data_IF_732674413019
#
_entry.id   IF_732674413019
#
_cell.length_a   1.000
_cell.length_b   1.000
_cell.length_c   1.000
_cell.angle_alpha   90.00
_cell.angle_beta   90.00
_cell.angle_gamma   90.00
#
_symmetry.space_group_name_H-M   'P 1'
#
loop_
_entity.id
_entity.type
_entity.pdbx_description
1 polymer ?
#
# COMPACT_ATOMS: atom_id res chain seq x y z
N UNK A 1 16.53 -17.95 -19.30
CA UNK A 1 15.62 -17.13 -20.16
C UNK A 1 16.40 -17.04 -20.80
N UNK A 2 16.76 -17.88 -22.38
CA UNK A 2 17.66 -17.88 -23.55
C UNK A 2 17.83 -16.25 -24.31
N UNK A 3 18.78 -15.81 -24.09
CA UNK A 3 19.40 -14.75 -25.02
C UNK A 3 20.29 -15.04 -26.38
N UNK A 4 20.49 -14.52 -27.33
CA UNK A 4 20.91 -15.02 -28.29
C UNK A 4 21.41 -13.44 -28.83
N UNK A 5 23.09 -13.75 -28.78
CA UNK A 5 24.04 -12.81 -29.58
C UNK A 5 23.98 -12.12 -31.01
N UNK A 6 24.23 -11.12 -31.08
CA UNK A 6 24.61 -10.92 -32.50
C UNK A 6 25.44 -11.66 -33.39
N UNK A 7 26.51 -12.28 -32.72
CA UNK A 7 27.28 -13.79 -33.38
C UNK A 7 26.88 -15.10 -33.44
N UNK A 8 25.62 -15.13 -32.98
CA UNK A 8 24.48 -16.09 -33.28
C UNK A 8 24.71 -17.42 -31.78
N UNK A 9 25.69 -16.93 -31.06
CA UNK A 9 25.60 -17.52 -29.92
C UNK A 9 24.29 -17.66 -29.17
N UNK A 10 24.52 -18.47 -28.20
CA UNK A 10 23.25 -18.51 -27.28
C UNK A 10 23.39 -18.78 -25.74
N UNK A 11 23.25 -18.10 -24.69
CA UNK A 11 23.05 -18.05 -23.16
C UNK A 11 22.04 -18.23 -22.67
N UNK A 12 21.75 -18.91 -21.41
CA UNK A 12 20.67 -19.22 -20.42
C UNK A 12 21.11 -18.50 -19.23
N UNK A 13 19.91 -16.90 -19.42
CA UNK A 13 20.04 -16.07 -18.11
C UNK A 13 19.26 -16.74 -17.46
N UNK A 14 20.06 -17.09 -16.28
CA UNK A 14 19.24 -17.71 -14.74
C UNK A 14 19.11 -16.47 -14.03
N UNK A 15 17.92 -15.83 -13.61
CA UNK A 15 17.78 -14.77 -12.98
C UNK A 15 17.39 -15.66 -11.72
N UNK A 16 18.40 -15.20 -10.50
CA UNK A 16 18.18 -15.76 -8.89
C UNK A 16 17.16 -14.86 -8.47
N UNK A 17 15.95 -15.43 -7.82
CA UNK A 17 15.06 -14.59 -6.80
C UNK A 17 15.52 -13.98 -5.90
N UNK A 18 16.39 -13.00 -5.67
CA UNK A 18 16.55 -12.42 -4.89
C UNK A 18 15.32 -11.59 -3.94
N UNK A 19 15.61 -12.29 -2.38
CA UNK A 19 14.86 -11.71 -1.38
C UNK A 19 14.17 -9.92 -1.13
N UNK A 20 13.52 -9.71 -1.73
CA UNK A 20 13.25 -8.15 -1.24
C UNK A 20 13.85 -7.91 0.40
N UNK A 21 14.99 -6.97 0.58
CA UNK A 21 15.31 -6.58 1.49
C UNK A 21 14.86 -5.08 1.85
N UNK A 22 13.46 -5.56 2.62
CA UNK A 22 12.65 -4.37 2.95
C UNK A 22 12.62 -4.36 4.69
N UNK A 23 12.52 -3.39 5.10
CA UNK A 23 13.18 -2.95 5.84
C UNK A 23 11.47 -2.81 6.67
N UNK A 24 11.64 -4.10 7.95
CA UNK A 24 10.48 -4.23 8.31
C UNK A 24 9.42 -3.45 9.37
N UNK A 25 10.36 -2.78 10.07
CA UNK A 25 9.70 -1.67 10.98
C UNK A 25 10.21 0.05 10.72
N UNK A 26 8.85 0.91 11.05
CA UNK A 26 9.05 2.13 11.37
C UNK A 26 10.64 2.59 11.89
N UNK A 27 10.91 3.48 11.38
CA UNK A 27 12.06 4.26 11.62
C UNK A 27 12.10 5.67 11.77
N UNK A 28 12.71 5.99 13.21
CA UNK A 28 13.04 7.65 13.40
C UNK A 28 14.16 8.03 13.53
N UNK A 29 14.64 9.15 12.88
CA UNK A 29 15.86 10.02 12.43
C UNK A 29 15.64 11.05 13.13
N UNK A 30 16.23 11.93 13.69
CA UNK A 30 16.56 13.14 14.01
C UNK A 30 17.65 13.72 13.75
N UNK A 31 17.64 15.01 13.17
CA UNK A 31 19.03 15.97 13.05
C UNK A 31 18.65 17.25 12.68
N UNK A 32 19.11 18.30 14.05
CA UNK A 32 19.35 19.28 14.32
C UNK A 32 17.48 19.44 14.72
N UNK A 33 16.92 20.60 13.37
CA UNK A 33 15.33 20.61 13.75
C UNK A 33 14.57 20.00 13.30
N UNK A 34 15.39 18.91 12.60
CA UNK A 34 14.19 17.68 11.57
C UNK A 34 14.23 16.71 12.32
N UNK A 35 12.62 16.33 12.40
CA UNK A 35 12.24 15.03 12.39
C UNK A 35 12.57 13.87 11.19
N UNK A 36 12.88 12.62 11.09
CA UNK A 36 12.34 11.86 9.55
C UNK A 36 12.07 10.70 10.45
N UNK A 37 11.08 10.50 9.94
CA UNK A 37 9.68 9.31 10.03
C UNK A 37 9.88 8.38 8.45
N UNK A 38 10.60 7.19 8.68
CA UNK A 38 10.43 5.94 7.82
C UNK A 38 9.57 5.33 7.98
N UNK A 39 8.54 4.74 6.81
CA UNK A 39 7.53 3.51 6.92
C UNK A 39 7.74 3.12 5.37
N UNK A 40 8.30 1.39 6.04
CA UNK A 40 8.43 0.98 4.96
C UNK A 40 7.08 0.03 4.53
N UNK A 41 6.00 -0.30 5.46
CA UNK A 41 4.80 -1.16 5.53
C UNK A 41 4.02 -0.33 6.33
N UNK A 42 2.87 -0.14 5.73
CA UNK A 42 1.36 0.24 6.79
C UNK A 42 0.88 -0.73 6.95
N UNK A 43 1.12 -1.39 8.83
CA UNK A 43 0.46 -2.50 9.05
C UNK A 43 -1.05 -2.46 9.21
N UNK A 44 -0.95 -1.40 10.37
CA UNK A 44 -2.55 -0.55 10.99
C UNK A 44 -2.46 0.69 10.93
N UNK A 45 -3.86 0.79 11.47
CA UNK A 45 -3.58 2.38 12.09
C UNK A 45 -3.38 2.51 13.30
N UNK A 46 -3.35 1.35 14.55
CA UNK A 46 -2.81 1.21 15.36
C UNK A 46 -1.19 1.01 15.95
N UNK A 47 -1.09 0.87 14.60
CA UNK A 47 0.42 0.28 15.28
C UNK A 47 1.13 1.89 13.89
N UNK A 48 0.67 2.84 13.33
CA UNK A 48 1.06 3.87 13.32
C UNK A 48 1.24 4.84 14.49
N UNK A 49 -0.25 4.71 14.98
CA UNK A 49 -0.35 5.78 16.05
C UNK A 49 0.94 5.60 17.63
N UNK A 50 0.63 4.25 17.35
CA UNK A 50 1.81 4.19 18.40
C UNK A 50 3.26 4.42 18.12
N UNK A 51 3.33 4.35 16.58
CA UNK A 51 4.99 4.65 16.62
C UNK A 51 4.88 6.66 16.86
N UNK A 52 3.96 7.22 16.51
CA UNK A 52 4.21 8.91 16.43
C UNK A 52 3.84 9.00 17.87
N UNK A 53 2.78 8.24 18.62
CA UNK A 53 3.22 8.56 20.30
C UNK A 53 4.67 8.43 21.32
N UNK A 54 4.98 7.30 20.31
CA UNK A 54 6.73 7.23 21.34
C UNK A 54 7.69 8.03 20.66
N UNK A 55 7.27 8.86 19.43
CA UNK A 55 8.00 10.42 19.09
C UNK A 55 7.31 11.64 19.44
N UNK A 56 6.21 11.54 20.10
CA UNK A 56 5.61 12.83 20.16
C UNK A 56 6.11 14.08 20.35
N UNK A 57 7.08 13.58 21.67
CA UNK A 57 7.90 15.40 22.38
C UNK A 57 8.79 15.97 21.01
N UNK A 58 9.64 14.91 20.52
CA UNK A 58 10.12 14.87 19.29
C UNK A 58 9.82 16.07 18.10
N UNK A 59 8.62 15.10 17.39
CA UNK A 59 7.63 15.62 16.41
C UNK A 59 7.13 16.96 16.23
N UNK A 60 6.63 17.01 18.00
CA UNK A 60 5.85 18.79 18.30
C UNK A 60 7.19 19.30 18.63
N UNK A 61 8.29 19.41 18.52
CA UNK A 61 10.09 20.15 18.40
C UNK A 61 10.33 20.54 17.40
N UNK A 62 9.99 19.86 16.38
CA UNK A 62 10.87 20.15 15.18
C UNK A 62 10.24 20.88 14.39
N UNK A 63 10.95 21.75 13.59
CA UNK A 63 10.45 22.89 12.36
C UNK A 63 10.41 22.53 11.12
N UNK A 64 10.64 20.87 11.47
CA UNK A 64 10.43 20.39 9.89
C UNK A 64 10.60 18.80 9.92
N UNK A 65 9.51 18.58 9.80
CA UNK A 65 8.98 16.82 9.23
C UNK A 65 8.83 16.01 8.15
N UNK A 66 9.54 15.12 8.17
CA UNK A 66 10.86 14.31 6.81
C UNK A 66 9.40 12.99 7.00
N UNK A 67 8.42 12.95 6.00
CA UNK A 67 7.86 11.66 5.88
C UNK A 67 8.47 10.64 4.93
N UNK A 68 9.30 10.00 4.70
CA UNK A 68 9.60 9.02 4.20
C UNK A 68 9.12 7.78 3.86
N UNK A 69 8.81 7.85 2.44
CA UNK A 69 7.89 6.36 1.57
C UNK A 69 8.09 5.75 0.72
N UNK A 70 9.76 6.44 0.45
CA UNK A 70 10.49 6.00 -1.09
C UNK A 70 10.43 4.42 -1.25
N UNK A 71 10.44 3.50 0.35
CA UNK A 71 10.93 2.15 0.17
C UNK A 71 9.32 1.63 0.78
N UNK A 72 8.27 2.22 0.99
CA UNK A 72 6.91 1.92 1.28
C UNK A 72 6.54 0.88 -0.20
N UNK A 73 6.41 -0.51 0.07
CA UNK A 73 5.33 -1.05 -0.49
C UNK A 73 3.70 -1.61 0.02
N UNK A 74 3.37 -0.18 0.53
CA UNK A 74 1.85 -0.38 1.31
C UNK A 74 1.68 -0.90 2.48
N UNK A 75 0.71 -1.39 2.02
CA UNK A 75 -0.14 -2.18 3.25
C UNK A 75 -1.80 -1.92 3.62
N UNK A 76 -2.19 -2.06 4.91
CA UNK A 76 -3.52 -1.55 5.14
C UNK A 76 -3.81 0.46 4.59
N UNK A 77 -5.01 0.31 4.06
CA UNK A 77 -4.83 1.47 3.40
C UNK A 77 -5.89 2.41 4.75
N UNK A 78 -5.76 1.78 5.82
CA UNK A 78 -5.69 2.85 7.12
C UNK A 78 -4.43 3.06 7.84
N UNK A 79 -3.85 2.72 6.99
CA UNK A 79 -2.08 3.05 8.21
C UNK A 79 -1.57 4.36 8.47
N UNK A 80 -1.81 4.55 6.99
CA UNK A 80 -1.67 6.25 6.95
C UNK A 80 -1.93 7.50 7.46
N UNK A 81 -3.76 7.01 7.99
CA UNK A 81 -4.43 7.94 7.97
C UNK A 81 -3.47 8.79 9.61
N UNK A 82 -3.15 8.22 10.22
CA UNK A 82 -2.61 9.12 11.48
C UNK A 82 -1.55 9.78 10.73
N UNK A 83 -1.32 10.12 10.24
CA UNK A 83 -0.20 10.69 9.40
C UNK A 83 -0.81 12.05 8.88
N UNK A 84 -2.07 11.95 7.92
CA UNK A 84 -2.25 13.00 7.91
C UNK A 84 -2.69 14.42 8.70
N UNK A 85 -2.59 14.39 10.05
CA UNK A 85 -2.68 15.74 10.83
C UNK A 85 -1.08 16.36 10.61
N UNK A 86 -0.66 15.69 10.03
CA UNK A 86 0.83 16.53 10.07
C UNK A 86 1.33 16.60 8.78
N UNK A 87 -0.06 16.39 7.99
CA UNK A 87 0.28 16.61 6.47
C UNK A 87 -0.40 18.13 5.84
N UNK A 88 -1.76 17.59 6.57
CA UNK A 88 -2.80 18.67 5.92
C UNK A 88 -2.57 19.91 7.23
N UNK A 89 -3.10 21.50 6.58
CA UNK A 89 -2.59 22.35 7.17
C UNK A 89 -3.92 23.00 8.06
N UNK A 90 -5.30 22.39 7.76
CA UNK A 90 -6.71 22.55 7.74
C UNK A 90 -7.08 21.34 8.21
N UNK A 91 -8.32 21.60 8.94
CA UNK A 91 -9.36 20.37 9.08
C UNK A 91 -10.21 20.49 7.99
N UNK A 92 -10.75 19.55 7.20
CA UNK A 92 -11.54 19.33 6.02
C UNK A 92 -12.09 18.11 5.81
N UNK A 93 -12.96 17.71 4.81
CA UNK A 93 -13.32 16.49 4.54
C UNK A 93 -12.28 16.12 3.01
N UNK A 94 -11.91 14.76 2.65
CA UNK A 94 -11.83 13.80 1.56
C UNK A 94 -12.21 14.68 0.46
N UNK A 95 -13.73 15.04 0.55
CA UNK A 95 -14.04 15.14 -0.59
C UNK A 95 -13.48 17.03 -0.95
N UNK A 96 -13.06 17.57 -0.40
CA UNK A 96 -12.77 19.15 -0.94
C UNK A 96 -11.34 18.70 -1.52
N UNK A 97 -10.78 17.57 -1.13
CA UNK A 97 -9.40 17.42 -1.43
C UNK A 97 -9.39 16.70 -3.06
N UNK A 98 -10.13 16.03 -3.04
CA UNK A 98 -10.96 15.17 -4.29
C UNK A 98 -11.37 16.16 -5.28
N UNK A 99 -11.97 16.86 -4.81
CA UNK A 99 -13.67 17.61 -5.35
C UNK A 99 -13.71 16.85 -6.29
N UNK A 100 -14.48 16.75 -7.69
CA UNK A 100 -14.95 16.09 -8.31
C UNK A 100 -14.50 15.01 -9.64
N UNK A 101 -13.45 14.64 -8.50
CA UNK A 101 -12.45 13.43 -9.21
C UNK A 101 -13.51 12.13 -9.20
N UNK A 102 -13.50 11.62 -10.73
CA UNK A 102 -14.41 10.57 -10.56
C UNK A 102 -13.04 9.48 -10.84
N UNK A 103 -13.14 8.22 -9.72
CA UNK A 103 -12.39 7.05 -10.24
C UNK A 103 -12.89 6.24 -11.08
N UNK A 104 -12.61 6.35 -12.37
CA UNK A 104 -12.77 4.93 -13.12
C UNK A 104 -11.82 4.30 -13.15
N UNK A 105 -12.72 2.76 -12.34
CA UNK A 105 -12.27 1.42 -12.53
C UNK A 105 -12.31 0.54 -13.51
N UNK A 106 -11.19 -0.06 -14.17
CA UNK A 106 -11.78 -0.51 -15.67
C UNK A 106 -12.09 -2.31 -15.15
N UNK A 107 -13.29 -2.16 -15.80
CA UNK A 107 -13.91 -3.36 -15.25
C UNK A 107 -14.35 -5.01 -16.54
N UNK A 108 -12.42 -4.81 -17.39
CA UNK A 108 -12.84 -5.27 -18.53
C UNK A 108 -12.99 -7.33 -17.99
N UNK A 109 -13.56 -8.44 -18.53
CA UNK A 109 -13.53 -9.15 -18.20
C UNK A 109 -12.25 -9.84 -17.30
N UNK A 110 -11.12 -9.58 -18.43
CA UNK A 110 -9.45 -9.91 -17.65
C UNK A 110 -9.21 -9.53 -16.23
N UNK A 111 -9.40 -7.90 -16.03
CA UNK A 111 -9.54 -7.71 -14.73
C UNK A 111 -10.10 -8.13 -13.74
N UNK A 112 -11.52 -8.44 -13.92
CA UNK A 112 -12.34 -9.14 -13.30
C UNK A 112 -12.36 -10.25 -13.02
N UNK A 113 -12.44 -11.41 -13.77
CA UNK A 113 -11.12 -12.39 -13.47
C UNK A 113 -9.93 -12.63 -12.52
N UNK A 114 -9.07 -10.82 -12.95
CA UNK A 114 -7.96 -11.36 -11.82
C UNK A 114 -8.37 -10.86 -10.84
N UNK A 115 -9.29 -10.32 -10.24
CA UNK A 115 -9.87 -9.90 -9.13
C UNK A 115 -10.39 -11.20 -8.42
N UNK A 116 -11.06 -11.47 -8.77
CA UNK A 116 -11.71 -12.88 -8.50
C UNK A 116 -10.55 -13.93 -8.24
N UNK A 117 -9.65 -14.21 -8.98
CA UNK A 117 -8.41 -14.96 -8.61
C UNK A 117 -8.06 -14.62 -7.79
N UNK A 118 -7.69 -13.62 -7.13
CA UNK A 118 -6.80 -13.11 -5.76
C UNK A 118 -7.42 -13.15 -4.57
N UNK A 119 -9.07 -13.18 -4.82
CA UNK A 119 -9.91 -13.58 -4.05
C UNK A 119 -10.22 -14.89 -3.40
N UNK A 120 -10.38 -15.56 -4.21
CA UNK A 120 -10.80 -17.31 -4.10
C UNK A 120 -10.01 -17.77 -3.01
N UNK A 121 -8.58 -17.49 -2.64
CA UNK A 121 -8.28 -17.79 -1.69
C UNK A 121 -9.09 -17.69 0.08
N UNK A 122 -8.96 -16.48 -0.25
CA UNK A 122 -10.13 -16.07 1.17
C UNK A 122 -11.32 -16.46 1.40
N UNK A 123 -11.80 -17.02 0.30
CA UNK A 123 -13.19 -17.58 0.71
C UNK A 123 -13.10 -19.00 1.92
N UNK A 124 -11.54 -19.65 2.12
CA UNK A 124 -11.02 -20.52 3.38
C UNK A 124 -10.73 -20.03 4.23
N UNK A 125 -10.93 -18.06 4.59
CA UNK A 125 -10.32 -17.72 5.88
C UNK A 125 -11.33 -18.05 6.84
N UNK A 126 -10.24 -18.33 8.13
CA UNK A 126 -11.30 -18.61 9.37
C UNK A 126 -12.25 -17.65 9.63
N UNK A 127 -12.35 -16.68 9.29
CA UNK A 127 -12.86 -15.28 9.88
C UNK A 127 -14.03 -15.15 9.04
N UNK A 128 -15.27 -14.68 9.57
CA UNK A 128 -16.47 -14.90 8.52
C UNK A 128 -16.45 -13.85 8.24
N UNK A 129 -16.52 -12.55 8.35
CA UNK A 129 -16.63 -11.17 8.28
C UNK A 129 -15.34 -11.19 7.01
N UNK A 130 -14.17 -11.83 7.07
CA UNK A 130 -12.95 -11.86 5.62
C UNK A 130 -14.31 -12.81 4.67
N UNK A 131 -14.72 -14.18 5.19
CA UNK A 131 -15.19 -14.88 3.97
C UNK A 131 -16.82 -13.93 3.14
N UNK A 132 -17.77 -13.35 4.08
CA UNK A 132 -18.61 -12.63 3.85
C UNK A 132 -18.34 -11.38 2.92
N UNK A 133 -17.26 -10.55 3.08
CA UNK A 133 -16.71 -9.74 2.30
C UNK A 133 -16.09 -10.46 1.01
N UNK A 134 -15.75 -11.28 0.98
CA UNK A 134 -14.73 -11.86 -0.46
C UNK A 134 -16.09 -12.59 -1.18
N UNK A 135 -16.70 -13.30 -0.42
CA UNK A 135 -18.06 -13.76 -1.69
C UNK A 135 -18.45 -12.38 -2.00
N UNK A 136 -18.84 -11.66 -1.15
CA UNK A 136 -19.55 -10.16 -1.78
C UNK A 136 -19.02 -9.68 -3.05
N UNK A 137 -17.37 -9.56 -3.08
CA UNK A 137 -16.76 -9.10 -3.67
C UNK A 137 -16.65 -9.85 -4.88
N UNK A 138 -16.72 -11.04 -4.88
CA UNK A 138 -16.84 -11.99 -6.06
C UNK A 138 -17.84 -12.24 -6.81
N UNK A 139 -18.92 -11.47 -5.99
CA UNK A 139 -20.29 -11.75 -6.80
C UNK A 139 -20.44 -10.45 -7.45
N UNK A 140 -20.10 -9.17 -6.85
CA UNK A 140 -20.08 -7.85 -7.71
C UNK A 140 -18.86 -7.88 -8.82
N UNK A 141 -17.43 -8.54 -8.54
CA UNK A 141 -16.85 -8.74 -9.76
C UNK A 141 -17.55 -9.57 -10.96
N UNK A 142 -18.31 -10.29 -10.99
CA UNK A 142 -19.11 -10.93 -11.83
C UNK A 142 -20.23 -10.93 -12.33
N UNK A 143 -20.83 -10.02 -11.70
CA UNK A 143 -22.00 -8.91 -12.13
C UNK A 143 -21.41 -8.19 -13.07
N UNK A 144 -19.81 -7.47 -12.46
CA UNK A 144 -19.54 -6.18 -13.37
C UNK A 144 -18.41 -6.99 -14.87
N UNK A 145 -18.10 -8.03 -14.57
CA UNK A 145 -17.59 -9.04 -15.88
C UNK A 145 -18.47 -8.97 -17.12
N UNK A 146 -20.10 -8.96 -16.86
CA UNK A 146 -20.66 -8.47 -17.64
C UNK A 146 -21.46 -7.05 -18.97
N UNK A 147 -20.64 -6.09 -17.70
CA UNK A 147 -21.03 -4.92 -17.92
C UNK A 147 -20.02 -4.26 -19.22
N UNK A 148 -18.71 -4.67 -19.02
CA UNK A 148 -17.42 -4.00 -19.65
C UNK A 148 -17.13 -4.63 -20.79
#
# INVERSE_FOLDING_TARGET
MIVEHADGTQEDIVFQKYPLDLPKEPQFEKRENTVILKFSKFKSCEDTEKFLQAHQKDIKQCKRLIIDLRKNIGGSEEGYLPLLGYIVKNDGFLKNIYGDRTIWTNYSETNCQRSIDNLQPYLESEDAAVKEYVQSAIIYYEQMKSVG
#
